data_IF_824800194628
#
_entry.id   IF_824800194628
#
_cell.length_a   1.000
_cell.length_b   1.000
_cell.length_c   1.000
_cell.angle_alpha   90.00
_cell.angle_beta   90.00
_cell.angle_gamma   90.00
#
_symmetry.space_group_name_H-M   'P 1'
#
loop_
_entity.id
_entity.type
_entity.pdbx_description
1 polymer ?
#
# COMPACT_ATOMS: atom_id res chain seq x y z
N UNK A 1 -31.95 9.91 45.53
CA UNK A 1 -31.94 10.24 44.20
C UNK A 1 -31.21 10.46 43.56
N UNK A 2 -29.93 10.18 43.04
CA UNK A 2 -29.13 10.62 42.65
C UNK A 2 -29.45 12.07 41.07
N UNK A 3 -29.42 12.78 40.85
CA UNK A 3 -29.70 13.65 39.63
C UNK A 3 -29.19 13.47 38.78
N UNK A 4 -30.26 13.58 37.86
CA UNK A 4 -29.81 13.38 36.19
C UNK A 4 -28.54 13.66 35.74
N UNK A 5 -28.52 15.00 36.45
CA UNK A 5 -27.05 15.71 35.90
C UNK A 5 -26.17 15.61 36.53
N UNK A 6 -26.21 15.12 37.56
CA UNK A 6 -24.64 13.92 37.69
C UNK A 6 -24.47 12.80 37.68
N UNK A 7 -25.42 11.96 37.36
CA UNK A 7 -24.78 10.72 36.53
C UNK A 7 -24.59 11.35 35.10
N UNK A 8 -25.14 12.31 34.43
CA UNK A 8 -24.44 12.88 33.30
C UNK A 8 -23.08 13.13 33.52
N UNK A 9 -22.23 13.54 34.48
CA UNK A 9 -20.88 14.34 34.33
C UNK A 9 -20.12 13.49 34.60
N UNK A 10 -20.91 12.34 35.50
CA UNK A 10 -20.01 10.88 35.98
C UNK A 10 -19.26 10.20 34.60
N UNK A 11 -20.62 10.12 34.34
CA UNK A 11 -20.76 9.58 32.61
C UNK A 11 -19.45 10.25 31.91
N UNK A 12 -19.50 11.38 31.07
CA UNK A 12 -18.50 12.37 30.50
C UNK A 12 -17.06 12.11 31.03
N UNK A 13 -16.90 11.57 33.12
CA UNK A 13 -15.69 12.07 33.45
C UNK A 13 -14.88 10.77 33.31
N UNK A 14 -15.58 9.79 33.12
CA UNK A 14 -15.54 8.16 33.32
C UNK A 14 -14.68 8.02 31.52
N UNK A 15 -15.37 8.32 30.89
CA UNK A 15 -15.25 8.65 29.56
C UNK A 15 -13.71 9.43 28.45
N UNK A 16 -13.78 10.61 29.40
CA UNK A 16 -12.29 11.02 29.15
C UNK A 16 -11.20 10.34 29.97
N UNK A 17 -11.60 9.97 31.01
CA UNK A 17 -10.55 8.91 31.69
C UNK A 17 -10.32 7.89 30.79
N UNK A 18 -11.22 6.87 30.27
CA UNK A 18 -11.22 6.38 29.34
C UNK A 18 -10.62 6.60 28.11
N UNK A 19 -10.62 7.63 27.07
CA UNK A 19 -9.69 7.89 26.10
C UNK A 19 -8.35 8.14 26.82
N UNK A 20 -7.99 9.01 27.63
CA UNK A 20 -6.59 9.45 28.16
C UNK A 20 -6.21 8.16 28.18
N UNK A 21 -6.53 6.58 28.96
CA UNK A 21 -6.30 5.48 29.27
C UNK A 21 -5.94 4.74 27.46
N UNK A 22 -6.65 5.11 27.09
CA UNK A 22 -6.61 4.57 25.86
C UNK A 22 -4.79 4.73 25.01
N UNK A 23 -5.22 6.21 25.00
CA UNK A 23 -3.99 7.25 24.55
C UNK A 23 -2.67 6.85 24.53
N UNK A 24 -2.47 6.76 26.31
CA UNK A 24 -1.54 6.09 27.02
C UNK A 24 -1.21 4.88 26.55
N UNK A 25 -2.13 3.91 26.93
CA UNK A 25 -1.74 2.78 26.54
C UNK A 25 -0.95 2.34 25.08
N UNK A 26 -1.60 3.67 24.03
CA UNK A 26 -1.52 3.27 22.55
C UNK A 26 -0.20 3.63 22.21
N UNK A 27 0.11 4.56 22.84
CA UNK A 27 1.85 5.44 23.04
C UNK A 27 2.84 4.65 23.88
N UNK A 28 2.27 3.68 24.90
CA UNK A 28 3.24 2.85 25.58
C UNK A 28 3.76 1.62 25.05
N UNK A 29 2.37 1.24 23.95
CA UNK A 29 2.92 -0.03 22.79
C UNK A 29 3.99 0.35 21.91
N UNK A 30 3.38 1.56 21.06
CA UNK A 30 4.17 2.35 20.33
C UNK A 30 5.76 2.25 20.73
N UNK A 31 6.24 2.26 22.13
CA UNK A 31 7.44 2.22 22.37
C UNK A 31 8.15 0.95 22.75
N UNK A 32 7.40 0.23 22.94
CA UNK A 32 7.75 -1.53 23.09
C UNK A 32 7.73 -2.13 21.74
N UNK A 33 9.25 -2.39 21.07
CA UNK A 33 9.30 -3.15 20.02
C UNK A 33 9.25 -4.32 20.63
N UNK A 34 7.87 -5.25 20.99
CA UNK A 34 7.72 -6.77 21.02
C UNK A 34 7.67 -7.29 20.00
N UNK A 35 8.22 -8.34 19.62
CA UNK A 35 8.26 -8.89 18.35
C UNK A 35 6.92 -9.72 18.70
N UNK A 36 5.91 -9.80 17.84
CA UNK A 36 4.70 -11.17 18.05
C UNK A 36 5.64 -12.72 17.90
N UNK A 37 5.74 -13.28 18.45
CA UNK A 37 6.57 -14.46 18.75
C UNK A 37 4.88 -15.33 19.21
N UNK A 38 4.02 -15.61 18.11
CA UNK A 38 3.30 -16.52 17.13
C UNK A 38 4.34 -17.99 18.36
N UNK A 39 4.23 -18.34 19.70
CA UNK A 39 4.18 -20.08 20.26
C UNK A 39 3.17 -20.28 19.04
N UNK A 40 3.55 -21.42 18.08
CA UNK A 40 2.75 -22.84 17.62
C UNK A 40 3.43 -23.49 18.19
N UNK A 41 3.13 -24.06 19.91
CA UNK A 41 3.17 -25.31 20.07
C UNK A 41 2.30 -26.28 19.46
N UNK A 42 2.96 -27.21 18.72
CA UNK A 42 2.71 -28.38 18.77
C UNK A 42 3.85 -29.37 17.82
N UNK A 43 4.57 -30.72 18.80
CA UNK A 43 4.92 -32.01 18.53
C UNK A 43 5.25 -32.23 17.08
N UNK A 44 7.03 -32.33 17.06
CA UNK A 44 7.54 -34.04 17.58
C UNK A 44 9.04 -34.14 17.25
N UNK A 45 9.01 -35.02 18.64
CA UNK A 45 10.45 -35.63 18.55
C UNK A 45 10.70 -36.32 17.81
N UNK A 46 11.96 -36.35 17.59
CA UNK A 46 12.82 -37.84 17.50
C UNK A 46 14.37 -37.30 17.52
N UNK A 47 14.81 -38.32 18.18
CA UNK A 47 16.40 -38.12 18.85
C UNK A 47 17.46 -38.10 17.59
N UNK A 48 18.45 -37.83 17.92
CA UNK A 48 19.99 -38.33 18.21
C UNK A 48 21.36 -38.06 18.67
N UNK A 49 21.81 -38.04 19.91
CA UNK A 49 22.59 -38.15 20.64
C UNK A 49 23.82 -37.83 19.37
N UNK A 50 24.55 -37.15 19.51
CA UNK A 50 26.42 -36.85 19.63
C UNK A 50 26.81 -35.67 19.78
N UNK A 51 27.17 -35.76 21.42
CA UNK A 51 28.55 -34.96 21.50
C UNK A 51 29.54 -33.84 21.02
N UNK A 52 30.13 -32.91 22.07
CA UNK A 52 31.01 -32.18 22.35
C UNK A 52 31.42 -30.90 22.24
N UNK A 53 31.99 -29.85 22.99
CA UNK A 53 32.93 -29.11 23.56
C UNK A 53 32.50 -27.85 22.82
N UNK A 54 32.36 -26.32 23.63
CA UNK A 54 32.43 -25.35 23.90
C UNK A 54 33.36 -24.48 22.63
N UNK A 55 32.63 -23.52 21.91
CA UNK A 55 33.36 -22.83 22.06
C UNK A 55 32.60 -21.58 21.92
N UNK A 56 32.03 -20.10 23.03
CA UNK A 56 31.21 -19.09 23.00
C UNK A 56 31.64 -18.39 22.24
N UNK A 57 31.51 -18.45 21.06
CA UNK A 57 31.47 -17.57 19.86
C UNK A 57 30.36 -16.65 19.46
N UNK A 58 29.63 -15.91 20.26
CA UNK A 58 28.55 -14.88 19.67
C UNK A 58 28.96 -14.30 18.42
N UNK A 59 28.67 -15.39 17.54
CA UNK A 59 28.86 -14.55 16.25
C UNK A 59 27.18 -14.23 16.04
N UNK A 60 26.83 -13.09 15.82
CA UNK A 60 25.61 -12.27 15.59
C UNK A 60 25.99 -12.58 14.12
N UNK A 61 25.25 -13.54 13.62
CA UNK A 61 25.31 -13.97 12.21
C UNK A 61 25.70 -12.57 11.20
N UNK A 62 26.63 -12.23 10.45
CA UNK A 62 26.23 -11.32 8.99
C UNK A 62 25.27 -11.83 8.85
N UNK A 63 24.64 -10.89 8.70
CA UNK A 63 23.29 -10.56 7.64
C UNK A 63 23.88 -10.84 6.23
N UNK A 64 24.32 -12.34 6.00
CA UNK A 64 24.53 -12.08 4.47
C UNK A 64 23.64 -12.10 3.97
N UNK A 65 23.61 -10.37 3.19
CA UNK A 65 23.19 -10.08 1.57
C UNK A 65 23.02 -10.98 0.89
N UNK A 66 22.06 -11.87 1.08
CA UNK A 66 21.12 -12.85 -0.31
C UNK A 66 21.67 -11.53 -1.60
N UNK A 67 22.23 -11.09 -2.54
CA UNK A 67 22.32 -10.66 -3.32
C UNK A 67 21.43 -11.56 -4.08
N UNK A 68 20.02 -11.18 -3.79
CA UNK A 68 18.63 -11.73 -4.88
C UNK A 68 19.34 -11.03 -6.08
N UNK A 69 19.89 -11.48 -6.98
CA UNK A 69 20.17 -11.00 -8.34
C UNK A 69 18.62 -10.32 -8.80
N UNK A 70 18.14 -9.29 -8.26
CA UNK A 70 16.96 -8.53 -8.43
C UNK A 70 16.85 -8.48 -10.19
N UNK A 71 15.66 -9.31 -10.80
CA UNK A 71 15.69 -8.98 -12.08
C UNK A 71 15.50 -7.96 -12.20
N UNK A 72 16.01 -7.07 -13.44
CA UNK A 72 15.92 -6.37 -14.00
C UNK A 72 14.25 -5.71 -13.94
N UNK A 73 13.70 -6.11 -14.13
CA UNK A 73 12.18 -6.22 -14.51
C UNK A 73 11.49 -5.59 -13.08
N UNK A 74 11.43 -6.58 -11.89
CA UNK A 74 11.20 -6.04 -10.75
C UNK A 74 11.75 -4.68 -9.99
N UNK A 75 13.70 -4.26 -9.80
CA UNK A 75 14.11 -3.13 -10.18
C UNK A 75 13.31 -2.01 -10.90
N UNK A 76 13.00 -2.21 -11.65
CA UNK A 76 11.78 -1.30 -12.72
C UNK A 76 10.30 -0.90 -11.80
N UNK A 77 9.84 -1.80 -11.58
CA UNK A 77 8.28 -1.69 -10.85
C UNK A 77 8.50 -1.05 -9.23
N UNK A 78 9.92 -1.79 -8.84
CA UNK A 78 10.10 -0.90 -7.41
C UNK A 78 10.42 0.55 -7.51
N UNK A 79 11.21 1.03 -8.50
CA UNK A 79 11.49 1.94 -8.77
C UNK A 79 10.39 2.90 -9.19
N UNK A 80 9.80 2.66 -9.97
CA UNK A 80 8.50 2.85 -10.59
C UNK A 80 7.40 3.68 -9.79
N UNK A 81 7.24 2.65 -8.48
CA UNK A 81 6.09 2.38 -7.73
C UNK A 81 6.58 3.95 -6.73
N UNK A 82 7.40 4.03 -6.74
CA UNK A 82 8.28 4.66 -5.69
C UNK A 82 8.53 5.78 -6.37
N UNK A 83 8.11 6.24 -7.16
CA UNK A 83 8.31 7.55 -7.94
C UNK A 83 6.73 8.15 -7.91
N UNK A 84 5.90 7.01 -8.30
CA UNK A 84 4.75 7.20 -8.17
C UNK A 84 3.71 7.54 -6.91
N UNK A 85 4.17 7.28 -6.14
CA UNK A 85 3.76 7.48 -4.70
C UNK A 85 4.41 9.03 -4.23
N UNK A 86 5.54 8.86 -4.62
CA UNK A 86 6.09 10.77 -3.97
C UNK A 86 5.98 11.70 -5.09
N UNK A 87 5.39 11.34 -6.21
CA UNK A 87 4.84 12.18 -6.88
C UNK A 87 3.50 13.04 -6.81
N UNK A 88 2.55 11.32 -6.63
CA UNK A 88 1.21 11.94 -5.92
C UNK A 88 1.12 12.54 -4.62
N UNK A 89 1.82 11.67 -3.38
CA UNK A 89 1.98 12.74 -2.51
C UNK A 89 2.08 14.50 -2.44
N UNK A 90 3.03 14.64 -3.65
CA UNK A 90 3.41 15.71 -3.58
C UNK A 90 2.08 16.49 -4.44
N UNK A 91 1.12 16.46 -5.39
CA UNK A 91 0.74 16.49 -5.49
C UNK A 91 -0.46 16.46 -5.00
N UNK A 92 -0.87 15.71 -4.03
CA UNK A 92 -2.16 16.03 -3.21
C UNK A 92 -2.01 16.82 -1.98
N UNK A 93 -0.47 17.11 -1.31
CA UNK A 93 -0.17 18.22 -0.88
C UNK A 93 -0.10 19.34 -0.99
N UNK A 94 0.14 19.40 -2.60
CA UNK A 94 -0.33 21.10 -2.95
C UNK A 94 -1.95 20.85 -3.31
N UNK A 95 -2.76 20.44 -3.77
CA UNK A 95 -3.93 20.27 -4.08
C UNK A 95 -4.14 20.67 -2.28
N UNK A 96 -3.67 20.16 -1.25
CA UNK A 96 -4.96 20.07 -0.15
C UNK A 96 -4.15 21.91 0.44
N UNK A 97 -2.96 22.41 0.54
CA UNK A 97 -2.38 23.54 0.78
C UNK A 97 -3.33 24.26 -0.01
N UNK A 98 -3.45 24.12 -1.54
CA UNK A 98 -4.29 25.25 -1.88
C UNK A 98 -5.56 25.49 -1.43
N UNK A 99 -6.41 24.24 -1.72
CA UNK A 99 -7.34 24.43 -0.37
C UNK A 99 -7.94 25.15 0.24
N UNK A 100 -6.99 24.72 1.55
CA UNK A 100 -6.49 25.89 2.76
C UNK A 100 -6.46 27.33 2.48
N UNK A 101 -6.15 28.05 1.32
CA UNK A 101 -6.32 29.31 1.55
C UNK A 101 -7.62 29.79 1.45
N UNK A 102 -7.19 30.99 2.22
CA UNK A 102 -8.92 31.58 2.30
C UNK A 102 -9.07 32.46 1.56
N UNK A 103 -8.09 32.91 0.36
CA UNK A 103 -8.76 33.72 -0.54
C UNK A 103 -9.33 33.52 -1.84
N UNK A 104 -9.21 31.76 -1.57
CA UNK A 104 -10.03 31.46 -3.14
C UNK A 104 -11.73 31.83 -3.02
N UNK A 105 -12.00 32.23 -4.49
CA UNK A 105 -13.71 31.91 -4.10
C UNK A 105 -14.08 30.83 -4.26
N UNK A 106 -15.71 31.01 -4.32
CA UNK A 106 -15.84 29.32 -4.26
C UNK A 106 -16.04 28.50 -5.31
N UNK A 107 -15.66 28.94 -6.84
CA UNK A 107 -15.97 28.38 -7.81
C UNK A 107 -14.50 27.69 -7.82
N UNK A 108 -13.50 28.34 -7.28
CA UNK A 108 -12.27 27.60 -7.50
C UNK A 108 -11.82 26.54 -6.20
N UNK A 109 -12.05 27.03 -5.24
CA UNK A 109 -12.17 25.75 -4.08
C UNK A 109 -13.17 24.57 -5.28
N UNK A 110 -14.03 24.76 -5.45
CA UNK A 110 -14.79 23.57 -6.27
C UNK A 110 -13.87 22.75 -7.06
N UNK A 111 -13.33 23.81 -8.16
CA UNK A 111 -12.15 23.05 -8.81
C UNK A 111 -11.42 22.35 -8.39
N UNK A 112 -10.93 22.99 -7.35
CA UNK A 112 -9.91 22.66 -6.57
C UNK A 112 -10.40 21.33 -6.05
N UNK A 113 -11.38 21.31 -5.47
CA UNK A 113 -12.22 19.29 -4.46
C UNK A 113 -12.73 18.67 -6.16
N UNK A 114 -12.88 19.17 -7.12
CA UNK A 114 -13.19 18.25 -8.33
C UNK A 114 -11.82 17.45 -8.86
N UNK A 115 -10.42 18.62 -8.97
CA UNK A 115 -9.47 17.86 -9.23
C UNK A 115 -9.03 16.92 -8.28
N UNK A 116 -9.04 16.95 -6.49
CA UNK A 116 -8.38 16.14 -5.72
C UNK A 116 -9.49 14.79 -5.69
N UNK A 117 -10.74 14.76 -6.20
CA UNK A 117 -11.39 13.81 -6.36
C UNK A 117 -11.34 12.98 -7.68
N UNK A 118 -11.03 13.59 -8.75
CA UNK A 118 -10.58 12.74 -9.76
C UNK A 118 -9.13 12.40 -9.77
N UNK A 119 -8.17 12.65 -8.98
CA UNK A 119 -6.77 11.70 -8.52
C UNK A 119 -7.51 10.87 -7.50
N UNK A 120 -7.98 10.87 -6.84
CA UNK A 120 -8.33 10.12 -5.72
C UNK A 120 -8.93 8.60 -6.83
N UNK A 121 -10.19 9.51 -7.51
CA UNK A 121 -10.70 8.03 -8.65
C UNK A 121 -9.73 7.47 -9.55
N UNK A 122 -8.63 7.70 -9.22
CA UNK A 122 -8.24 7.93 -10.83
C UNK A 122 -6.45 6.52 -9.97
N UNK A 123 -6.43 6.59 -8.66
CA UNK A 123 -5.40 6.13 -7.62
C UNK A 123 -6.37 4.45 -7.43
N UNK A 124 -7.97 4.59 -7.08
CA UNK A 124 -8.37 3.69 -6.69
C UNK A 124 -8.55 2.78 -8.29
N UNK A 125 -8.94 3.22 -9.16
CA UNK A 125 -9.03 2.86 -10.89
C UNK A 125 -7.81 1.62 -10.98
N UNK A 126 -6.44 2.55 -10.42
CA UNK A 126 -5.47 1.89 -11.01
C UNK A 126 -5.26 0.64 -9.92
N UNK A 127 -5.48 0.81 -8.62
CA UNK A 127 -4.99 0.12 -7.61
C UNK A 127 -6.20 -1.29 -8.20
N UNK A 128 -6.98 -0.92 -8.45
CA UNK A 128 -8.20 -2.44 -8.99
C UNK A 128 -7.78 -2.94 -10.21
N UNK A 129 -7.37 -2.18 -11.59
CA UNK A 129 -6.91 -2.39 -12.46
C UNK A 129 -5.41 -3.23 -12.19
N UNK A 130 -4.31 -3.20 -11.27
CA UNK A 130 -3.39 -3.75 -10.82
C UNK A 130 -3.41 -5.21 -10.27
N UNK A 131 -4.82 -4.93 -9.23
CA UNK A 131 -5.02 -6.37 -8.36
C UNK A 131 -5.78 -7.32 -9.48
N UNK A 132 -6.39 -6.79 -10.46
CA UNK A 132 -6.94 -7.79 -11.30
C UNK A 132 -6.26 -8.46 -12.27
N UNK A 133 -5.02 -8.26 -13.21
CA UNK A 133 -4.06 -7.72 -13.67
C UNK A 133 -2.93 -9.17 -13.26
N UNK A 134 -2.56 -8.71 -11.85
CA UNK A 134 -2.01 -10.05 -10.95
C UNK A 134 -2.85 -11.13 -10.61
N UNK A 135 -3.92 -10.88 -10.18
CA UNK A 135 -4.68 -12.16 -10.56
C UNK A 135 -4.69 -13.22 -11.11
N UNK A 136 -4.89 -12.43 -12.72
CA UNK A 136 -4.90 -12.70 -14.04
C UNK A 136 -3.56 -13.90 -14.30
N UNK A 137 -2.25 -13.36 -13.17
CA UNK A 137 -0.71 -14.61 -13.26
C UNK A 137 0.17 -13.58 -13.46
N UNK A 138 0.09 -12.44 -13.75
CA UNK A 138 1.76 -11.16 -13.87
C UNK A 138 2.03 -11.45 -12.88
N UNK A 139 3.22 -11.41 -12.76
CA UNK A 139 4.47 -10.85 -11.37
C UNK A 139 3.71 -9.56 -10.88
N UNK A 140 4.30 -8.19 -12.19
CA UNK A 140 4.25 -7.06 -11.58
C UNK A 140 3.37 -6.61 -12.88
N UNK A 141 2.45 -5.11 -12.14
CA UNK A 141 1.74 -4.59 -12.87
C UNK A 141 1.37 -3.22 -12.31
N UNK A 142 2.18 -2.10 -13.15
CA UNK A 142 1.66 -0.97 -12.69
C UNK A 142 0.35 -0.37 -13.61
N UNK A 143 0.16 0.48 -13.59
CA UNK A 143 -1.20 1.18 -13.76
C UNK A 143 -1.30 3.01 -13.93
N UNK A 144 -1.14 3.59 -14.43
CA UNK A 144 -0.97 4.90 -15.17
C UNK A 144 -2.39 5.35 -15.23
N UNK A 145 -3.05 6.36 -15.15
CA UNK A 145 -4.37 6.85 -15.32
C UNK A 145 -3.92 8.08 -15.41
N UNK A 146 -3.91 9.03 -16.85
CA UNK A 146 -3.72 10.32 -17.20
C UNK A 146 -4.57 11.16 -18.35
N UNK A 147 -6.05 11.82 -17.40
CA UNK A 147 -6.98 11.89 -17.91
C UNK A 147 -7.56 11.24 -18.84
N UNK A 148 -7.90 10.84 -20.49
CA UNK A 148 -8.40 9.64 -20.86
C UNK A 148 -7.22 8.63 -21.48
N UNK A 149 -6.00 8.72 -20.96
CA UNK A 149 -4.95 7.87 -21.37
C UNK A 149 -4.89 6.54 -20.28
N UNK A 150 -4.84 5.50 -20.69
CA UNK A 150 -4.59 4.57 -19.81
C UNK A 150 -2.96 3.49 -20.05
N UNK A 151 -2.32 3.96 -19.52
CA UNK A 151 -0.81 2.81 -19.39
C UNK A 151 -1.02 1.73 -18.23
N UNK A 152 -0.78 0.77 -18.99
CA UNK A 152 -0.49 -0.55 -18.35
C UNK A 152 0.61 -1.02 -18.23
N UNK A 153 1.68 -1.30 -17.66
CA UNK A 153 3.05 -1.93 -17.82
C UNK A 153 2.74 -3.35 -16.35
N UNK A 154 3.09 -4.34 -17.53
CA UNK A 154 3.56 -5.61 -16.65
C UNK A 154 4.81 -6.42 -17.20
N UNK A 155 5.16 -6.85 -15.90
CA UNK A 155 6.30 -7.85 -15.60
C UNK A 155 5.85 -8.86 -16.78
N UNK A 156 7.07 -9.58 -17.62
CA UNK A 156 6.82 -10.92 -18.13
C UNK A 156 7.58 -11.88 -17.93
N UNK A 157 8.70 -11.53 -17.20
CA UNK A 157 9.57 -12.38 -16.78
C UNK A 157 10.44 -12.83 -18.07
N UNK A 158 10.58 -12.37 -18.73
CA UNK A 158 11.32 -12.60 -20.45
C UNK A 158 10.47 -12.55 -21.53
N UNK A 159 9.09 -13.27 -21.16
CA UNK A 159 8.48 -13.99 -22.55
C UNK A 159 7.87 -12.61 -23.05
N UNK A 160 7.57 -12.74 -24.04
CA UNK A 160 6.64 -11.66 -24.67
C UNK A 160 5.11 -11.83 -24.53
N UNK A 161 4.52 -10.72 -24.52
CA UNK A 161 3.29 -11.15 -24.30
C UNK A 161 2.06 -11.76 -25.68
N UNK A 162 1.53 -12.37 -25.13
CA UNK A 162 0.46 -12.85 -26.25
C UNK A 162 -0.62 -11.91 -26.79
N UNK A 163 -1.08 -12.01 -27.98
CA UNK A 163 -2.74 -11.38 -28.16
C UNK A 163 -3.44 -11.62 -27.21
N UNK A 164 -4.09 -12.57 -26.72
CA UNK A 164 -4.74 -13.41 -25.43
C UNK A 164 -4.51 -12.81 -24.23
N UNK A 165 -3.22 -12.27 -23.82
CA UNK A 165 -2.95 -11.90 -22.39
C UNK A 165 -3.21 -10.07 -22.86
N UNK A 166 -2.74 -9.68 -23.44
CA UNK A 166 -3.08 -8.12 -24.12
C UNK A 166 -4.41 -7.85 -24.37
N UNK A 167 -5.08 -8.79 -24.86
CA UNK A 167 -6.53 -8.63 -25.37
C UNK A 167 -7.18 -8.37 -23.36
N UNK A 168 -6.99 -9.60 -22.70
CA UNK A 168 -7.27 -9.91 -21.02
C UNK A 168 -6.63 -8.52 -20.33
N UNK A 169 -6.05 -7.84 -20.58
CA UNK A 169 -5.77 -6.67 -19.92
C UNK A 169 -6.39 -5.59 -20.40
N UNK A 170 -6.67 -5.26 -21.84
CA UNK A 170 -7.68 -4.63 -22.54
C UNK A 170 -8.83 -4.24 -21.59
N UNK A 171 -9.21 -5.94 -21.49
CA UNK A 171 -10.80 -5.99 -21.24
C UNK A 171 -11.10 -5.66 -19.92
N UNK A 172 -9.75 -5.99 -18.75
CA UNK A 172 -9.84 -5.64 -17.82
C UNK A 172 -9.92 -4.09 -17.34
N UNK A 173 -9.35 -2.91 -18.15
CA UNK A 173 -9.44 -1.47 -18.44
C UNK A 173 -10.33 -1.29 -18.83
N UNK A 174 -11.21 -1.67 -19.36
CA UNK A 174 -12.48 -0.94 -19.87
C UNK A 174 -13.92 -1.77 -19.16
N UNK A 175 -13.27 -2.74 -18.35
CA UNK A 175 -14.26 -3.14 -17.66
C UNK A 175 -14.49 -2.15 -16.34
N UNK A 176 -13.06 -1.21 -15.65
CA UNK A 176 -13.23 -0.34 -14.41
C UNK A 176 -13.04 1.25 -15.50
N UNK A 177 -13.17 1.33 -16.08
CA UNK A 177 -12.91 2.48 -16.75
C UNK A 177 -13.60 2.75 -18.16
N UNK A 178 -14.01 4.01 -18.61
CA UNK A 178 -14.91 4.04 -19.84
C UNK A 178 -14.13 5.19 -20.36
N UNK A 179 -13.11 4.70 -21.22
CA UNK A 179 -12.08 4.91 -21.84
C UNK A 179 -12.33 4.15 -23.24
N UNK A 180 -11.73 4.77 -24.65
CA UNK A 180 -11.42 4.40 -25.61
C UNK A 180 -10.36 3.15 -25.60
N UNK A 181 -10.52 2.05 -26.72
CA UNK A 181 -9.75 1.20 -26.70
C UNK A 181 -8.20 1.67 -26.81
N UNK A 182 -8.35 2.72 -28.23
CA UNK A 182 -7.24 3.53 -28.72
C UNK A 182 -6.45 3.96 -27.51
N UNK A 183 -6.81 4.49 -26.21
CA UNK A 183 -6.60 5.30 -25.58
C UNK A 183 -5.49 4.29 -24.62
N UNK A 184 -5.67 3.13 -24.32
CA UNK A 184 -4.74 1.92 -24.11
C UNK A 184 -3.76 1.31 -24.21
N UNK A 185 -2.69 1.87 -23.71
CA UNK A 185 -1.34 1.45 -23.99
C UNK A 185 -0.50 0.20 -23.22
N UNK A 186 0.10 -1.07 -23.38
CA UNK A 186 -0.09 -2.10 -22.90
C UNK A 186 1.55 -1.89 -22.63
N UNK A 187 2.32 -2.17 -21.72
CA UNK A 187 3.92 -2.06 -22.10
C UNK A 187 4.59 -3.33 -21.46
N UNK A 188 5.31 -4.01 -21.99
CA UNK A 188 5.94 -5.38 -21.53
C UNK A 188 7.40 -4.80 -20.62
N UNK A 189 7.91 -5.33 -19.25
CA UNK A 189 9.45 -5.07 -18.97
C UNK A 189 9.72 -7.04 -19.02
N UNK A 190 10.66 -6.40 -18.99
CA UNK A 190 11.24 -8.30 -19.17
C UNK A 190 12.25 -8.08 -18.39
#
# INVERSE_FOLDING_TARGET
>A
MTNAKQRRKITMAALVVALGAAVYLNWQYSRTDVPLVFDVEDSMVLSSEDDITSDVNKNYGDAQLVSATKDSGSAYFEEAELKRTKTRDEALDKLQKSLKNAELSAEEKQQLTDKLGAVITAMTAEGDIENLVKAKGFSDCLAFIDEAKVTVTVGTGGTALTQAQVAQIRDIVLTKLDVEAKNISIVEVK
#
